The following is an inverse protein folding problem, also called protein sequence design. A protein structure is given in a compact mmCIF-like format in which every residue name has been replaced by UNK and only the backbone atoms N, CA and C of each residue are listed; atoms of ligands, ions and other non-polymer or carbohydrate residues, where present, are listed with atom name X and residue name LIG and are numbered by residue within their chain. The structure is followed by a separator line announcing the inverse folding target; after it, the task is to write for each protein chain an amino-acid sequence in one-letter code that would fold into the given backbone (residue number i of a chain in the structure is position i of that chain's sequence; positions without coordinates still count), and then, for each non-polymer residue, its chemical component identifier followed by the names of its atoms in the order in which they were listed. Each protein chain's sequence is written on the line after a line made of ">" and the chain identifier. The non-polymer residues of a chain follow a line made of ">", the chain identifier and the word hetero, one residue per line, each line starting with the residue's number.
data_IF_254154965578
#
_entry.id   IF_254154965578
#
_cell.length_a   1.000
_cell.length_b   1.000
_cell.length_c   1.000
_cell.angle_alpha   90.00
_cell.angle_beta   90.00
_cell.angle_gamma   90.00
#
_symmetry.space_group_name_H-M   'P 1'
#
loop_
_entity.id
_entity.type
_entity.pdbx_description
1 polymer ?
#
# COMPACT_ATOMS: atom_id res chain seq x y z
N UNK A 1 -63.52 2.35 -14.96
CA UNK A 1 -62.46 3.58 -14.69
C UNK A 1 -62.54 3.19 -13.20
N UNK A 2 -61.67 2.80 -12.49
CA UNK A 2 -60.27 2.15 -12.81
C UNK A 2 -59.01 3.59 -12.16
N UNK A 3 -58.36 3.37 -11.37
CA UNK A 3 -56.78 4.19 -11.19
C UNK A 3 -57.17 5.41 -10.84
N UNK A 4 -57.25 5.56 -9.21
CA UNK A 4 -56.37 6.49 -8.49
C UNK A 4 -55.80 6.04 -7.82
N UNK A 5 -55.60 4.63 -6.22
CA UNK A 5 -55.43 4.66 -5.25
C UNK A 5 -54.47 3.49 -4.89
N UNK A 6 -53.23 3.59 -5.96
CA UNK A 6 -52.14 2.24 -5.36
C UNK A 6 -50.68 3.45 -6.38
N UNK A 7 -50.04 4.07 -5.77
CA UNK A 7 -48.91 4.61 -5.85
C UNK A 7 -48.31 5.19 -4.96
N UNK A 8 -48.41 5.15 -3.68
CA UNK A 8 -47.75 5.52 -2.29
C UNK A 8 -47.92 4.69 -1.09
N UNK A 9 -47.06 3.44 -1.36
CA UNK A 9 -46.92 2.19 -0.13
C UNK A 9 -45.86 1.29 -0.82
N UNK A 10 -44.39 1.91 -0.95
CA UNK A 10 -43.65 0.97 -0.84
C UNK A 10 -41.94 1.60 -0.78
N UNK A 11 -41.84 2.05 0.37
CA UNK A 11 -40.02 1.79 0.81
C UNK A 11 -40.13 1.95 2.29
N UNK A 12 -40.74 1.47 3.29
CA UNK A 12 -39.99 1.54 4.54
C UNK A 12 -38.43 1.28 4.30
N UNK A 13 -37.74 2.21 4.75
CA UNK A 13 -36.14 1.99 4.87
C UNK A 13 -36.16 1.20 5.96
N UNK A 14 -36.05 -0.11 5.40
CA UNK A 14 -35.27 -1.53 6.76
C UNK A 14 -33.70 -0.81 6.38
N UNK A 15 -33.32 -0.61 8.20
CA UNK A 15 -32.48 -0.61 8.36
C UNK A 15 -31.50 -1.51 8.17
N UNK A 16 -30.28 -2.09 7.39
CA UNK A 16 -29.85 -3.76 7.54
C UNK A 16 -29.80 -4.43 8.82
N UNK A 17 -29.94 -5.70 8.99
CA UNK A 17 -30.31 -6.80 9.43
C UNK A 17 -29.71 -7.12 9.98
N UNK A 18 -28.74 -6.40 11.44
CA UNK A 18 -27.48 -7.09 11.77
C UNK A 18 -27.64 -8.15 12.49
N UNK A 19 -27.13 -9.04 12.03
CA UNK A 19 -26.92 -10.49 12.36
C UNK A 19 -25.51 -10.77 13.32
N UNK A 20 -25.51 -11.19 14.70
CA UNK A 20 -24.35 -11.54 15.52
C UNK A 20 -24.79 -13.05 15.33
N UNK A 21 -23.69 -13.93 14.75
CA UNK A 21 -24.00 -15.33 14.76
C UNK A 21 -22.81 -16.38 14.00
N UNK A 22 -22.26 -15.57 12.94
CA UNK A 22 -21.35 -16.71 12.18
C UNK A 22 -20.12 -15.80 11.98
N UNK A 23 -18.86 -16.93 12.46
CA UNK A 23 -17.68 -16.17 11.84
C UNK A 23 -17.18 -15.57 11.23
N UNK A 24 -17.03 -14.49 10.08
CA UNK A 24 -16.64 -14.45 9.10
C UNK A 24 -15.99 -14.98 8.11
N UNK A 25 -15.08 -15.58 8.69
CA UNK A 25 -14.43 -16.87 8.36
C UNK A 25 -14.79 -18.22 7.42
N UNK A 26 -15.67 -18.79 7.94
CA UNK A 26 -17.01 -19.80 7.68
C UNK A 26 -17.95 -18.94 6.80
N UNK A 27 -18.55 -17.88 7.30
CA UNK A 27 -19.10 -16.77 5.76
C UNK A 27 -18.26 -16.90 4.56
N UNK A 28 -16.76 -16.35 4.44
CA UNK A 28 -16.06 -16.45 3.52
C UNK A 28 -16.11 -17.61 2.59
N UNK A 29 -15.68 -18.26 3.29
CA UNK A 29 -15.81 -19.94 2.74
C UNK A 29 -16.95 -20.31 1.73
N UNK A 30 -17.84 -20.31 2.54
CA UNK A 30 -19.17 -21.08 2.53
C UNK A 30 -19.94 -20.95 0.90
N UNK A 31 -19.44 -22.18 -0.44
CA UNK A 31 -19.93 -21.92 -1.40
C UNK A 31 -21.17 -21.65 -2.09
N UNK A 32 -21.89 -21.45 -0.98
CA UNK A 32 -23.55 -20.74 -1.69
C UNK A 32 -23.23 -19.09 -1.53
N UNK A 33 -22.21 -18.91 -1.06
CA UNK A 33 -21.76 -16.97 -1.23
C UNK A 33 -21.60 -16.88 -2.44
N UNK A 34 -22.49 -16.46 -2.76
CA UNK A 34 -21.69 -16.28 -4.42
C UNK A 34 -21.49 -14.52 -5.18
N UNK A 35 -22.20 -13.44 -3.66
CA UNK A 35 -21.69 -12.22 -4.01
C UNK A 35 -21.60 -11.86 -2.26
N UNK A 36 -20.65 -10.94 -2.07
CA UNK A 36 -20.17 -11.01 -0.52
C UNK A 36 -19.72 -9.04 -0.08
N UNK A 37 -20.02 -8.97 0.55
CA UNK A 37 -19.42 -7.56 0.98
C UNK A 37 -18.46 -7.03 2.45
N UNK A 38 -17.77 -6.91 2.57
CA UNK A 38 -16.87 -6.43 4.20
C UNK A 38 -16.40 -5.42 4.14
N UNK A 39 -16.28 -4.64 5.48
CA UNK A 39 -15.54 -3.58 5.84
C UNK A 39 -15.09 -4.28 7.27
N UNK A 40 -13.81 -4.02 6.78
CA UNK A 40 -12.59 -4.24 7.97
C UNK A 40 -12.69 -2.68 9.02
N UNK A 41 -12.76 -2.96 10.24
CA UNK A 41 -12.66 -1.79 11.17
C UNK A 41 -11.34 -1.47 11.62
N UNK A 42 -10.61 -2.31 11.34
CA UNK A 42 -8.88 -2.55 11.67
C UNK A 42 -8.58 -1.00 10.78
N UNK A 43 -7.18 -0.28 11.39
CA UNK A 43 -6.59 0.72 10.90
C UNK A 43 -5.23 0.00 10.74
N UNK A 44 -5.08 -1.03 10.88
CA UNK A 44 -3.66 -1.85 10.77
C UNK A 44 -3.11 -2.20 9.02
N UNK A 45 -2.34 -1.56 8.65
CA UNK A 45 -2.27 -2.39 6.96
C UNK A 45 -1.90 -3.74 7.48
N UNK A 46 -1.28 -4.41 8.34
CA UNK A 46 -0.79 -5.88 8.16
C UNK A 46 -2.19 -6.54 8.15
N UNK A 47 -2.97 -6.19 9.49
CA UNK A 47 -4.43 -6.90 9.35
C UNK A 47 -4.91 -6.89 8.36
N UNK A 48 -5.27 -5.98 7.75
CA UNK A 48 -5.85 -5.38 6.41
C UNK A 48 -5.86 -6.31 4.86
N UNK A 49 -3.98 -6.34 5.10
CA UNK A 49 -3.66 -6.89 3.79
C UNK A 49 -3.89 -8.65 4.05
N UNK A 50 -3.49 -9.02 5.01
CA UNK A 50 -3.99 -10.33 5.15
C UNK A 50 -4.95 -10.68 5.53
N UNK A 51 -5.95 -10.13 6.01
CA UNK A 51 -8.23 -9.80 5.50
C UNK A 51 -8.03 -10.26 4.26
N UNK A 52 -7.42 -9.38 3.34
CA UNK A 52 -7.72 -8.99 1.96
C UNK A 52 -6.97 -10.22 1.24
N UNK A 53 -5.93 -11.42 1.30
CA UNK A 53 -5.03 -12.16 1.21
C UNK A 53 -6.20 -13.37 1.60
N UNK A 54 -6.76 -13.61 2.43
CA UNK A 54 -7.40 -14.42 3.16
C UNK A 54 -8.77 -14.67 2.11
N UNK A 55 -9.89 -13.34 2.03
CA UNK A 55 -10.49 -13.78 1.18
C UNK A 55 -10.16 -13.67 -0.27
N UNK A 56 -8.61 -13.46 -0.66
CA UNK A 56 -8.30 -13.90 -1.79
C UNK A 56 -8.01 -15.36 -2.17
N UNK A 57 -7.95 -15.76 -1.06
CA UNK A 57 -7.71 -17.62 -1.00
C UNK A 57 -8.65 -18.22 -0.75
N UNK A 58 -9.28 -17.99 0.16
CA UNK A 58 -10.43 -18.98 1.05
C UNK A 58 -11.83 -18.32 0.43
N UNK A 59 -12.27 -17.49 -0.21
CA UNK A 59 -13.58 -17.48 -0.85
C UNK A 59 -13.81 -18.11 -1.84
N UNK A 60 -14.97 -18.52 -2.39
CA UNK A 60 -15.49 -19.79 -3.54
C UNK A 60 -14.87 -19.00 -4.81
N UNK A 61 -14.43 -20.00 -5.59
CA UNK A 61 -14.28 -19.97 -7.12
C UNK A 61 -14.88 -18.69 -7.90
N UNK A 62 -16.45 -19.55 -7.79
CA UNK A 62 -17.35 -18.33 -8.57
C UNK A 62 -18.20 -17.39 -7.90
N UNK A 63 -17.50 -16.97 -6.90
CA UNK A 63 -17.51 -15.72 -5.93
C UNK A 63 -17.30 -14.61 -6.11
N UNK A 64 -18.06 -13.58 -6.09
CA UNK A 64 -17.54 -11.77 -6.41
C UNK A 64 -17.94 -11.52 -5.09
N UNK A 65 -17.08 -10.54 -4.57
CA UNK A 65 -16.85 -10.06 -3.07
C UNK A 65 -16.15 -8.11 -3.05
N UNK A 66 -16.19 -7.82 -2.35
CA UNK A 66 -16.34 -6.46 -2.38
C UNK A 66 -15.91 -6.12 -0.88
N UNK A 67 -14.28 -5.60 -0.47
CA UNK A 67 -13.70 -5.66 1.00
C UNK A 67 -13.23 -3.91 0.42
N UNK A 68 -13.77 -2.91 1.65
CA UNK A 68 -12.91 -1.62 1.87
C UNK A 68 -12.67 -1.44 3.33
N UNK A 69 -11.44 -0.64 3.28
CA UNK A 69 -10.96 -0.28 5.12
C UNK A 69 -10.13 0.76 4.86
N UNK A 70 -9.52 1.20 5.60
CA UNK A 70 -8.61 2.34 5.77
C UNK A 70 -7.52 1.75 6.85
N UNK A 71 -6.37 2.57 6.49
CA UNK A 71 -5.24 2.02 6.90
C UNK A 71 -4.62 3.31 8.03
N UNK A 72 -3.70 3.55 9.01
CA UNK A 72 -3.04 4.53 10.15
C UNK A 72 -1.86 5.11 8.78
N UNK A 73 -1.61 5.70 8.99
CA UNK A 73 -0.42 6.22 8.30
C UNK A 73 1.00 5.24 7.89
N UNK A 74 1.13 5.36 6.77
CA UNK A 74 1.96 3.88 6.06
C UNK A 74 2.05 4.55 4.20
N UNK A 75 3.63 3.72 3.95
CA UNK A 75 3.97 3.92 2.80
C UNK A 75 3.73 2.28 2.10
N UNK A 76 3.08 1.94 1.22
CA UNK A 76 2.71 0.84 0.88
C UNK A 76 3.19 0.25 -0.68
N UNK A 77 4.51 -0.27 -0.81
CA UNK A 77 5.22 -0.66 -1.54
C UNK A 77 4.95 -2.23 -2.69
N UNK A 78 4.46 -2.00 -3.86
CA UNK A 78 4.28 -3.30 -4.20
C UNK A 78 5.11 -4.30 -4.19
N UNK A 79 5.06 -5.69 -4.42
CA UNK A 79 5.29 -7.41 -4.51
C UNK A 79 6.89 -7.03 -4.53
N UNK A 80 7.15 -6.37 -6.17
CA UNK A 80 8.51 -6.94 -7.07
C UNK A 80 9.43 -5.33 -6.42
N UNK A 81 8.92 -4.30 -6.12
CA UNK A 81 9.45 -3.02 -5.56
C UNK A 81 10.84 -2.53 -4.85
N UNK A 82 11.89 -1.91 -4.92
CA UNK A 82 13.28 -1.74 -4.30
C UNK A 82 12.65 -0.57 -3.20
N UNK A 83 12.70 -1.07 -1.87
CA UNK A 83 12.24 0.05 -0.49
C UNK A 83 13.02 1.21 -0.88
N UNK A 84 14.65 1.17 -1.05
CA UNK A 84 15.13 2.13 -1.17
C UNK A 84 15.64 2.85 -2.35
N UNK A 85 14.90 1.96 -3.35
CA UNK A 85 14.31 3.25 -4.36
C UNK A 85 13.48 4.50 -4.46
N UNK A 86 12.24 3.43 -3.55
CA UNK A 86 10.94 4.41 -3.77
C UNK A 86 10.60 4.93 -2.67
N UNK A 87 11.49 4.79 -1.72
CA UNK A 87 10.66 5.27 -0.16
C UNK A 87 12.00 5.75 0.29
N UNK A 88 11.64 6.77 1.00
CA UNK A 88 12.64 8.09 1.75
C UNK A 88 12.48 6.95 3.19
N UNK A 89 13.66 5.63 3.36
CA UNK A 89 13.20 5.18 4.86
C UNK A 89 13.86 5.60 6.01
N UNK A 90 14.52 7.21 5.64
CA UNK A 90 15.09 7.80 6.74
C UNK A 90 13.61 8.47 8.02
N UNK A 91 12.25 8.39 7.17
CA UNK A 91 11.08 8.89 7.61
C UNK A 91 9.98 7.66 8.00
N UNK A 92 10.39 6.70 7.58
CA UNK A 92 9.26 5.57 7.96
C UNK A 92 9.80 4.60 9.15
N UNK A 93 8.88 3.95 10.22
CA UNK A 93 9.32 2.76 10.81
C UNK A 93 9.44 1.51 9.94
N UNK A 94 10.37 0.72 10.85
CA UNK A 94 10.56 -0.60 10.30
C UNK A 94 9.78 -1.20 11.14
N UNK A 95 9.07 -2.30 10.48
CA UNK A 95 8.07 -3.92 10.95
C UNK A 95 8.85 -4.16 11.96
N UNK A 96 10.34 -4.44 12.22
CA UNK A 96 10.70 -4.78 13.20
C UNK A 96 10.78 -3.74 14.41
N UNK A 97 10.61 -3.14 14.21
CA UNK A 97 10.64 -1.82 15.52
C UNK A 97 9.09 -1.71 16.42
N UNK A 98 8.25 -2.44 15.34
CA UNK A 98 7.07 -2.50 16.30
C UNK A 98 6.66 -3.52 16.63
N UNK A 99 7.89 -4.73 16.69
CA UNK A 99 7.53 -6.13 17.24
C UNK A 99 7.96 -5.84 19.06
N UNK A 100 8.62 -4.55 18.93
CA UNK A 100 9.04 -4.37 20.19
C UNK A 100 8.46 -3.85 20.98
N UNK A 101 6.93 -3.15 20.47
CA UNK A 101 6.01 -2.06 21.16
C UNK A 101 5.14 -3.41 21.54
N UNK A 102 4.59 -4.26 20.63
CA UNK A 102 3.41 -5.12 21.21
C UNK A 102 3.76 -5.78 22.16
N UNK A 103 5.23 -6.39 22.55
CA UNK A 103 5.82 -7.01 23.56
C UNK A 103 5.82 -6.68 24.65
N UNK A 104 5.05 -4.95 24.77
CA UNK A 104 5.14 -4.33 26.35
C UNK A 104 3.92 -3.88 26.36
N UNK A 105 2.97 -4.90 26.62
CA UNK A 105 1.85 -4.70 27.16
C UNK A 105 1.34 -4.33 28.43
N UNK A 106 2.30 -3.64 29.19
CA UNK A 106 2.22 -2.58 29.86
C UNK A 106 2.30 -0.90 29.57
N UNK A 107 2.47 -0.16 28.17
CA UNK A 107 2.46 0.99 28.21
C UNK A 107 0.82 2.07 28.48
N UNK A 108 0.11 2.00 29.89
CA UNK A 108 -0.35 3.07 29.46
C UNK A 108 -0.68 4.27 28.46
N UNK A 109 -1.71 4.16 27.74
CA UNK A 109 -2.39 4.97 26.85
C UNK A 109 -1.33 6.35 26.47
N UNK A 110 -0.40 5.85 25.80
CA UNK A 110 0.49 6.35 24.72
C UNK A 110 0.37 6.08 23.25
N UNK A 111 -0.54 6.90 23.51
CA UNK A 111 -1.08 7.07 21.85
C UNK A 111 0.67 6.87 20.72
N UNK A 112 0.50 5.78 19.96
CA UNK A 112 1.43 5.95 18.68
C UNK A 112 1.84 7.56 18.59
N UNK A 113 3.24 7.54 18.28
CA UNK A 113 3.36 9.15 18.20
C UNK A 113 2.93 9.71 17.03
N UNK A 114 2.53 11.07 17.05
CA UNK A 114 1.72 11.18 15.69
C UNK A 114 2.31 11.47 13.91
N UNK A 115 3.26 10.76 14.42
CA UNK A 115 4.48 10.83 12.64
C UNK A 115 4.81 9.56 12.85
N UNK A 116 4.15 8.62 13.30
CA UNK A 116 4.68 7.27 12.89
C UNK A 116 4.53 6.56 11.46
N UNK A 117 5.00 6.80 10.52
CA UNK A 117 4.65 6.07 9.00
C UNK A 117 5.44 4.84 8.81
N UNK A 118 4.40 3.95 8.57
CA UNK A 118 4.72 2.20 8.58
C UNK A 118 5.22 2.19 7.34
N UNK A 119 6.25 1.23 7.36
CA UNK A 119 6.86 0.73 5.87
C UNK A 119 5.93 -0.69 5.49
N UNK A 120 5.19 -1.13 4.41
CA UNK A 120 4.37 -2.26 4.80
C UNK A 120 4.64 -2.71 2.93
N UNK A 121 4.92 -4.06 2.81
CA UNK A 121 4.66 -4.40 1.74
C UNK A 121 3.47 -5.35 0.94
N UNK A 122 2.90 -5.32 0.19
CA UNK A 122 1.59 -5.84 -0.70
C UNK A 122 2.26 -6.75 -1.24
N UNK A 123 1.20 -7.95 -1.66
CA UNK A 123 1.42 -9.14 -2.18
C UNK A 123 0.88 -9.14 -3.67
N UNK A 124 0.48 -7.89 -3.74
CA UNK A 124 -0.36 -7.20 -5.74
C UNK A 124 1.20 -6.82 -6.38
N UNK A 125 1.18 -6.61 -7.58
CA UNK A 125 2.03 -5.65 -8.34
C UNK A 125 2.02 -4.32 -8.08
N UNK A 126 2.57 -3.32 -8.92
CA UNK A 126 1.94 -1.45 -9.04
C UNK A 126 2.86 -0.82 -8.40
N UNK A 127 2.68 0.34 -7.92
CA UNK A 127 3.85 1.39 -7.34
C UNK A 127 3.75 1.60 -5.95
N UNK A 128 4.42 2.26 -5.54
CA UNK A 128 4.15 2.60 -4.21
C UNK A 128 3.56 4.12 -4.00
N UNK A 129 2.41 3.45 -2.66
CA UNK A 129 1.39 4.81 -2.34
C UNK A 129 1.66 4.80 -0.77
N UNK A 130 0.79 5.95 -0.25
CA UNK A 130 1.11 6.12 1.27
C UNK A 130 -0.61 6.44 1.26
N UNK A 131 -1.02 5.88 2.44
CA UNK A 131 -2.17 5.70 3.40
C UNK A 131 -2.25 6.20 4.34
N UNK A 132 -3.72 6.61 4.66
CA UNK A 132 -4.09 6.80 6.44
C UNK A 132 -5.67 7.04 6.64
N UNK A 133 -6.21 7.72 7.10
CA UNK A 133 -7.59 7.52 7.25
C UNK A 133 -8.10 8.13 6.06
N UNK A 134 -7.80 8.78 5.53
CA UNK A 134 -8.19 10.06 4.82
C UNK A 134 -8.07 9.36 3.27
N UNK A 135 -7.35 8.11 3.32
CA UNK A 135 -7.69 7.19 1.99
C UNK A 135 -8.22 6.11 2.46
N UNK A 136 -9.09 5.52 1.20
CA UNK A 136 -10.51 4.59 1.71
C UNK A 136 -9.34 3.68 0.41
N UNK A 137 -9.08 2.12 0.70
CA UNK A 137 -9.21 1.28 -0.11
C UNK A 137 -9.69 -0.11 -0.13
N UNK A 138 -9.79 0.30 -1.64
CA UNK A 138 -11.03 -1.01 -2.19
C UNK A 138 -10.47 -2.02 -2.67
N UNK A 139 -11.16 -3.39 -2.84
CA UNK A 139 -10.71 -4.83 -2.81
C UNK A 139 -12.28 -5.38 -3.65
N UNK A 140 -12.24 -5.73 -5.00
CA UNK A 140 -12.97 -6.30 -5.74
C UNK A 140 -12.15 -7.97 -5.94
N UNK A 141 -12.70 -9.15 -5.37
CA UNK A 141 -12.27 -10.28 -6.28
C UNK A 141 -13.33 -11.06 -6.48
N UNK A 142 -12.87 -11.38 -7.52
CA UNK A 142 -13.96 -12.06 -8.86
C UNK A 142 -12.98 -12.97 -9.33
N UNK A 143 -13.93 -14.39 -10.21
CA UNK A 143 -13.40 -15.29 -10.76
C UNK A 143 -12.50 -14.78 -12.19
N UNK A 144 -11.95 -15.22 -12.83
CA UNK A 144 -10.76 -14.51 -13.81
C UNK A 144 -11.54 -14.41 -15.14
N UNK A 145 -13.00 -14.81 -15.48
CA UNK A 145 -13.68 -14.45 -16.52
C UNK A 145 -14.26 -13.36 -16.16
N UNK A 146 -14.40 -13.10 -15.51
CA UNK A 146 -15.05 -11.67 -14.92
C UNK A 146 -14.44 -9.85 -14.75
N UNK A 147 -12.94 -10.90 -15.08
CA UNK A 147 -12.13 -9.62 -14.37
C UNK A 147 -11.87 -8.94 -15.76
N UNK A 148 -11.99 -7.34 -15.21
CA UNK A 148 -11.16 -6.78 -16.27
C UNK A 148 -10.74 -5.75 -15.29
N UNK A 149 -9.71 -4.61 -15.82
CA UNK A 149 -8.53 -3.62 -15.61
C UNK A 149 -9.42 -2.56 -14.86
N UNK A 150 -10.73 -1.87 -15.78
CA UNK A 150 -11.78 -0.46 -15.91
C UNK A 150 -12.87 -1.05 -15.04
N UNK A 151 -13.75 -2.32 -15.47
CA UNK A 151 -14.39 -2.68 -14.89
C UNK A 151 -14.97 -2.05 -13.02
N UNK A 152 -14.19 -1.94 -12.19
CA UNK A 152 -14.64 -1.87 -10.87
C UNK A 152 -13.47 -0.92 -10.78
N UNK A 153 -12.79 -0.38 -11.30
CA UNK A 153 -12.08 1.42 -11.22
C UNK A 153 -13.46 2.57 -11.70
N UNK A 154 -14.12 1.76 -12.34
CA UNK A 154 -15.30 2.32 -13.21
C UNK A 154 -16.50 2.44 -12.20
N UNK A 155 -16.91 1.44 -11.69
CA UNK A 155 -17.61 0.94 -10.50
C UNK A 155 -17.32 2.40 -9.35
N UNK A 156 -16.61 2.77 -9.23
CA UNK A 156 -15.82 3.59 -7.99
C UNK A 156 -16.22 4.63 -8.85
N UNK A 157 -16.21 5.11 -10.14
CA UNK A 157 -15.79 6.32 -10.61
C UNK A 157 -17.51 6.52 -10.27
N UNK A 158 -18.48 5.55 -10.84
CA UNK A 158 -19.78 6.14 -10.47
C UNK A 158 -20.68 6.38 -9.08
N UNK A 159 -19.39 5.60 -8.33
CA UNK A 159 -19.91 6.16 -6.80
C UNK A 159 -19.47 7.56 -6.40
N UNK A 160 -18.26 8.05 -7.06
CA UNK A 160 -18.05 9.21 -6.54
C UNK A 160 -18.94 10.06 -7.69
N UNK A 161 -19.09 10.20 -9.11
CA UNK A 161 -20.15 11.13 -9.55
C UNK A 161 -21.66 10.78 -8.84
N UNK A 162 -22.06 9.76 -8.38
CA UNK A 162 -23.04 10.05 -7.58
C UNK A 162 -23.49 10.98 -6.28
N UNK A 163 -21.68 10.72 -5.56
CA UNK A 163 -21.76 12.05 -4.63
C UNK A 163 -20.99 13.45 -4.96
N UNK A 164 -21.61 13.70 -6.38
CA UNK A 164 -21.24 15.16 -6.76
C UNK A 164 -19.78 15.53 -7.61
N UNK A 165 -18.69 14.23 -7.45
CA UNK A 165 -17.87 14.41 -8.23
C UNK A 165 -17.62 14.17 -9.75
N UNK A 166 -17.73 14.88 -10.58
CA UNK A 166 -18.37 14.31 -11.70
C UNK A 166 -17.86 14.45 -12.38
N UNK A 167 -16.62 15.40 -13.02
CA UNK A 167 -15.37 15.28 -13.51
C UNK A 167 -14.67 13.97 -13.01
N UNK A 168 -14.66 13.08 -12.99
CA UNK A 168 -13.98 11.50 -12.42
C UNK A 168 -13.98 10.93 -13.31
N UNK A 169 -13.10 9.87 -13.78
CA UNK A 169 -13.21 9.07 -14.98
C UNK A 169 -11.94 8.25 -14.57
N UNK A 170 -11.62 7.28 -15.46
CA UNK A 170 -10.21 6.18 -15.95
C UNK A 170 -9.27 6.67 -16.81
N UNK A 171 -8.11 6.42 -16.62
CA UNK A 171 -7.44 6.78 -17.71
C UNK A 171 -6.99 5.81 -18.60
N UNK A 172 -5.96 6.25 -19.12
CA UNK A 172 -5.51 4.89 -20.16
C UNK A 172 -4.04 4.01 -18.94
N UNK A 173 -4.18 4.52 -17.90
CA UNK A 173 -3.67 3.53 -17.02
C UNK A 173 -4.16 2.76 -15.50
N UNK A 174 -5.47 2.62 -16.39
CA UNK A 174 -6.39 1.67 -15.21
C UNK A 174 -6.23 2.80 -13.83
N UNK A 175 -5.54 3.87 -13.74
CA UNK A 175 -5.64 4.90 -12.75
C UNK A 175 -7.18 6.00 -12.45
N UNK A 176 -7.95 6.19 -11.43
CA UNK A 176 -8.81 7.17 -11.29
C UNK A 176 -8.13 8.18 -11.12
N UNK A 177 -8.78 9.23 -12.04
CA UNK A 177 -8.20 10.82 -12.58
C UNK A 177 -9.73 12.05 -12.05
N UNK A 178 -9.17 13.25 -11.69
CA UNK A 178 -10.07 14.17 -11.03
C UNK A 178 -9.77 15.22 -12.19
N UNK A 179 -10.67 15.64 -13.58
CA UNK A 179 -10.63 17.09 -13.90
C UNK A 179 -10.94 18.14 -13.63
N UNK A 180 -9.97 18.95 -12.74
CA UNK A 180 -10.59 20.63 -12.45
C UNK A 180 -10.19 21.59 -13.46
N UNK A 181 -10.90 22.40 -13.59
CA UNK A 181 -10.83 23.60 -13.99
C UNK A 181 -9.61 24.35 -13.75
N UNK A 182 -8.95 24.88 -14.48
CA UNK A 182 -7.44 25.75 -14.60
C UNK A 182 -8.03 27.09 -15.39
N UNK A 183 -7.03 27.77 -15.39
CA UNK A 183 -6.90 28.83 -16.43
C UNK A 183 -6.33 28.64 -17.38
N UNK A 184 -5.47 27.90 -17.62
CA UNK A 184 -5.05 27.81 -19.19
C UNK A 184 -5.86 26.07 -19.55
N UNK A 185 -6.75 26.15 -19.03
CA UNK A 185 -7.56 24.82 -19.05
C UNK A 185 -7.67 23.56 -18.25
N UNK A 186 -8.03 22.78 -18.00
CA UNK A 186 -8.70 21.27 -17.13
C UNK A 186 -7.31 20.57 -17.05
N UNK A 187 -7.00 20.99 -15.52
CA UNK A 187 -5.99 19.87 -14.65
C UNK A 187 -6.08 18.75 -14.10
N UNK A 188 -5.53 17.82 -14.84
CA UNK A 188 -5.80 16.21 -14.34
C UNK A 188 -4.89 15.91 -13.00
N UNK A 189 -5.76 15.33 -12.14
CA UNK A 189 -5.19 15.17 -10.91
C UNK A 189 -5.57 13.48 -10.46
N UNK A 190 -4.32 12.34 -10.27
CA UNK A 190 -4.51 11.53 -9.23
C UNK A 190 -5.17 11.35 -8.28
N UNK A 191 -6.47 10.95 -8.61
CA UNK A 191 -7.31 10.70 -6.86
C UNK A 191 -7.46 8.93 -6.58
N UNK A 192 -7.29 8.02 -7.44
CA UNK A 192 -6.80 6.49 -6.74
C UNK A 192 -6.14 5.98 -7.72
N UNK A 193 -5.22 5.05 -7.05
CA UNK A 193 -4.01 4.30 -8.27
C UNK A 193 -4.92 2.99 -8.05
N UNK A 194 -4.74 2.13 -9.14
CA UNK A 194 -5.00 0.60 -9.15
C UNK A 194 -3.95 -0.19 -8.84
N UNK A 195 -4.33 -1.40 -8.90
CA UNK A 195 -3.40 -2.69 -8.04
C UNK A 195 -3.99 -3.92 -8.37
N UNK A 196 -3.63 -5.60 -8.59
CA UNK A 196 -4.05 -6.25 -9.44
C UNK A 196 -3.36 -7.33 -8.71
N UNK A 197 -3.57 -8.45 -8.62
CA UNK A 197 -3.13 -9.84 -8.12
C UNK A 197 -4.33 -10.82 -8.94
N UNK A 198 -4.11 -11.79 -9.76
CA UNK A 198 -4.21 -12.86 -10.83
C UNK A 198 -4.04 -14.19 -10.08
N UNK A 199 -4.59 -15.17 -9.71
CA UNK A 199 -4.05 -16.39 -9.64
C UNK A 199 -5.08 -17.09 -10.33
N UNK A 200 -4.61 -18.79 -10.43
CA UNK A 200 -5.02 -19.65 -11.33
C UNK A 200 -7.08 -19.89 -11.20
N UNK A 201 -7.36 -19.43 -10.12
CA UNK A 201 -8.87 -19.42 -9.75
C UNK A 201 -9.52 -18.18 -9.06
N UNK A 202 -8.71 -17.10 -8.84
CA UNK A 202 -9.19 -15.65 -8.46
C UNK A 202 -8.67 -14.88 -8.96
N UNK A 203 -8.84 -13.48 -9.29
CA UNK A 203 -8.39 -12.32 -9.55
C UNK A 203 -8.82 -11.31 -8.63
N UNK A 204 -7.80 -10.44 -7.84
CA UNK A 204 -8.00 -9.30 -7.24
C UNK A 204 -7.88 -7.92 -8.14
N UNK A 205 -8.17 -6.95 -8.01
CA UNK A 205 -8.54 -5.74 -8.30
C UNK A 205 -8.57 -5.03 -6.72
N UNK A 206 -7.64 -4.55 -6.45
CA UNK A 206 -7.97 -3.47 -5.25
C UNK A 206 -6.98 -1.70 -6.09
N UNK A 207 -7.39 -1.07 -5.53
CA UNK A 207 -7.27 0.29 -5.65
C UNK A 207 -7.33 1.07 -4.42
N UNK A 208 -7.07 2.34 -4.29
CA UNK A 208 -6.50 3.56 -3.29
C UNK A 208 -7.94 4.61 -3.70
N UNK A 209 -8.30 5.58 -2.84
CA UNK A 209 -9.36 6.85 -2.96
C UNK A 209 -9.12 7.89 -2.13
N UNK A 210 -8.24 8.86 -2.15
CA UNK A 210 -7.76 9.48 -1.72
C UNK A 210 -9.06 10.75 -1.45
N UNK A 211 -9.40 10.56 -0.18
CA UNK A 211 -11.06 11.06 -0.10
C UNK A 211 -10.20 12.57 0.67
N UNK A 212 -9.82 12.59 1.66
CA UNK A 212 -9.55 13.61 2.70
C UNK A 212 -8.16 13.78 3.70
N UNK A 213 -7.60 13.07 3.09
CA UNK A 213 -5.64 12.98 3.46
C UNK A 213 -5.62 14.13 4.09
N UNK A 214 -5.23 14.61 5.54
CA UNK A 214 -4.28 15.34 5.96
C UNK A 214 -2.85 15.43 5.39
N UNK A 215 -2.44 14.10 5.27
CA UNK A 215 -0.42 14.54 4.89
C UNK A 215 -0.32 14.73 3.49
N UNK A 216 -1.55 14.70 2.66
CA UNK A 216 -1.65 14.96 1.03
C UNK A 216 -0.42 15.91 0.85
N UNK A 217 -0.28 17.53 1.16
CA UNK A 217 1.26 18.25 1.14
C UNK A 217 2.77 17.48 1.69
N UNK A 218 2.58 16.60 2.51
CA UNK A 218 3.50 15.76 2.78
C UNK A 218 4.06 14.64 2.33
N UNK A 219 3.00 13.98 1.56
CA UNK A 219 3.32 12.50 0.95
C UNK A 219 4.66 12.17 0.15
N UNK A 220 4.64 13.38 -0.79
CA UNK A 220 5.78 13.12 -1.50
C UNK A 220 7.88 12.92 -1.34
N UNK A 221 7.39 13.70 0.29
CA UNK A 221 8.64 13.38 1.19
C UNK A 221 8.93 12.14 1.46
N UNK A 222 7.72 11.17 1.75
CA UNK A 222 7.76 9.73 2.01
C UNK A 222 8.61 8.65 0.88
N UNK A 223 7.92 9.42 -0.45
CA UNK A 223 7.78 8.60 -1.40
C UNK A 223 9.28 9.33 -2.35
N UNK A 224 10.22 9.50 -1.67
CA UNK A 224 11.16 10.44 -2.64
C UNK A 224 12.50 9.98 -2.14
N UNK A 225 13.08 8.81 -2.15
CA UNK A 225 14.34 8.09 -1.61
C UNK A 225 15.60 8.85 -1.70
N UNK A 226 16.47 8.83 -1.34
CA UNK A 226 17.61 10.48 -1.00
C UNK A 226 18.57 9.15 -2.06
N UNK A 227 18.32 7.94 -2.15
CA UNK A 227 19.00 6.73 -2.79
C UNK A 227 18.65 6.74 -4.31
N UNK A 228 17.82 6.48 -4.79
CA UNK A 228 17.08 6.93 -5.92
C UNK A 228 17.93 6.93 -7.09
N UNK A 229 18.86 8.76 -7.07
CA UNK A 229 19.53 8.82 -8.20
C UNK A 229 20.66 8.15 -8.37
N UNK A 230 21.07 7.03 -7.07
CA UNK A 230 22.67 6.11 -7.39
C UNK A 230 22.23 4.46 -7.52
N UNK A 231 20.88 4.80 -7.45
CA UNK A 231 20.60 3.02 -7.71
C UNK A 231 20.22 2.81 -8.62
N UNK A 232 20.43 1.57 -9.71
CA UNK A 232 19.95 0.79 -11.16
C UNK A 232 18.94 -0.12 -10.34
N UNK A 233 18.20 -0.26 -11.08
CA UNK A 233 17.21 -1.73 -10.50
C UNK A 233 16.43 -2.37 -11.65
N UNK A 234 16.57 -3.60 -11.76
CA UNK A 234 15.88 -4.44 -12.61
C UNK A 234 14.37 -4.21 -12.18
N UNK A 235 13.38 -4.07 -11.94
CA UNK A 235 11.97 -3.68 -11.26
C UNK A 235 10.91 -2.85 -11.92
N UNK A 236 9.69 -3.04 -10.77
CA UNK A 236 8.67 -2.18 -11.34
C UNK A 236 8.94 -0.45 -10.69
N UNK A 237 9.53 0.33 -11.54
CA UNK A 237 9.58 1.92 -10.66
C UNK A 237 7.57 2.01 -10.46
N UNK A 238 7.86 2.96 -9.38
CA UNK A 238 6.56 3.83 -9.47
C UNK A 238 6.73 5.26 -10.70
N UNK A 239 5.58 5.34 -11.69
CA UNK A 239 4.96 6.58 -12.47
C UNK A 239 4.31 7.82 -10.85
N UNK A 240 5.26 8.73 -11.09
CA UNK A 240 4.95 9.82 -10.44
C UNK A 240 3.30 10.67 -11.07
N UNK A 241 2.63 10.96 -10.35
CA UNK A 241 1.64 11.83 -10.82
C UNK A 241 0.58 13.07 -9.58
N UNK A 242 0.46 13.86 -10.13
CA UNK A 242 0.27 14.78 -9.27
C UNK A 242 -1.01 14.26 -8.97
N UNK A 243 -1.66 14.35 -7.84
CA UNK A 243 -2.73 14.32 -6.72
C UNK A 243 -3.11 15.41 -6.15
N UNK A 244 -4.72 14.75 -5.51
CA UNK A 244 -5.49 15.48 -5.01
C UNK A 244 -6.74 14.86 -3.99
N UNK A 245 -6.80 15.51 -2.96
CA UNK A 245 -8.32 14.66 -2.60
C UNK A 245 -9.58 15.33 -3.09
N UNK A 246 -10.56 14.16 -2.80
CA UNK A 246 -12.16 14.87 -3.38
C UNK A 246 -12.55 15.67 -2.42
N UNK A 247 -12.44 15.45 -1.28
CA UNK A 247 -13.11 16.39 -0.71
C UNK A 247 -14.39 15.29 -0.39
N UNK A 248 -14.43 14.23 0.15
CA UNK A 248 -15.88 13.37 0.42
C UNK A 248 -15.40 12.91 2.11
N UNK A 249 -16.17 12.73 2.92
CA UNK A 249 -16.58 11.51 3.27
C UNK A 249 -16.70 10.33 3.57
N UNK A 250 -15.68 9.77 4.67
CA UNK A 250 -15.80 8.49 4.30
C UNK A 250 -16.68 7.30 4.27
N UNK A 251 -17.66 7.41 5.32
CA UNK A 251 -18.57 7.21 5.11
C UNK A 251 -19.51 6.78 3.59
N UNK A 252 -19.79 8.58 3.55
CA UNK A 252 -20.94 8.48 2.34
C UNK A 252 -20.06 7.80 1.12
N UNK A 253 -18.68 7.85 0.71
CA UNK A 253 -18.09 7.33 0.45
C UNK A 253 -17.90 5.64 -0.14
N UNK A 254 -18.12 5.12 1.34
CA UNK A 254 -18.25 3.25 1.40
C UNK A 254 -19.73 3.30 1.01
N UNK A 255 -20.57 3.78 1.34
CA UNK A 255 -21.77 3.31 0.97
C UNK A 255 -22.10 3.50 -0.56
N UNK A 256 -21.71 4.36 -1.09
CA UNK A 256 -21.93 4.53 -2.38
C UNK A 256 -21.32 4.10 -3.34
N UNK A 257 -20.05 3.34 -2.90
CA UNK A 257 -19.08 2.24 -3.39
C UNK A 257 -20.05 0.66 -2.76
N UNK A 258 -20.69 0.52 -1.77
CA UNK A 258 -21.66 -0.45 -1.62
C UNK A 258 -22.53 -0.46 -2.53
N UNK A 259 -23.45 0.48 -2.43
CA UNK A 259 -24.94 0.71 -3.74
C UNK A 259 -24.35 0.20 -5.23
N UNK A 260 -23.33 0.92 -5.31
CA UNK A 260 -22.53 0.66 -6.82
C UNK A 260 -21.94 -0.98 -6.99
N UNK A 261 -21.92 -1.99 -6.06
CA UNK A 261 -21.45 -2.96 -6.61
C UNK A 261 -22.86 -4.07 -6.46
N UNK A 262 -23.59 -3.89 -5.54
CA UNK A 262 -25.12 -4.08 -5.05
C UNK A 262 -25.87 -4.49 -6.68
N UNK A 263 -25.55 -2.92 -7.13
CA UNK A 263 -26.52 -2.83 -8.45
C UNK A 263 -25.49 -3.65 -9.48
N UNK A 264 -24.21 -3.88 -9.83
CA UNK A 264 -23.08 -4.91 -10.20
C UNK A 264 -23.64 -6.13 -10.36
N UNK A 265 -23.91 -6.63 -8.77
CA UNK A 265 -24.07 -8.42 -8.40
C UNK A 265 -24.73 -8.63 -7.60
N UNK A 266 -25.86 -7.94 -7.23
CA UNK A 266 -26.79 -8.35 -6.01
C UNK A 266 -26.58 -7.52 -4.90
N UNK A 267 -27.82 -6.66 -4.50
CA UNK A 267 -27.96 -6.62 -3.15
C UNK A 267 -27.60 -7.46 -1.89
N UNK A 268 -26.52 -6.92 -0.99
CA UNK A 268 -26.40 -7.74 0.15
C UNK A 268 -25.56 -6.63 1.55
N UNK A 269 -25.82 -7.08 2.58
CA UNK A 269 -25.34 -5.93 3.48
C UNK A 269 -23.85 -6.19 4.07
N UNK A 270 -23.56 -5.22 4.04
CA UNK A 270 -22.26 -5.46 4.32
C UNK A 270 -21.94 -6.14 5.76
N UNK A 271 -20.70 -6.75 5.62
CA UNK A 271 -20.48 -7.08 7.23
C UNK A 271 -19.12 -6.49 7.54
N UNK A 272 -18.79 -6.03 8.88
CA UNK A 272 -17.87 -5.55 9.59
C UNK A 272 -17.24 -6.56 9.68
N UNK A 273 -15.65 -6.83 9.59
CA UNK A 273 -14.81 -7.42 10.19
C UNK A 273 -14.06 -7.18 11.55
N UNK A 274 -14.06 -7.50 12.46
CA UNK A 274 -13.78 -7.08 13.93
C UNK A 274 -12.16 -7.44 14.26
N UNK A 275 -11.22 -7.06 14.40
CA UNK A 275 -9.95 -7.00 14.56
C UNK A 275 -9.70 -8.19 15.47
N UNK A 276 -10.14 -8.33 16.20
CA UNK A 276 -9.74 -9.44 17.68
C UNK A 276 -10.84 -10.64 16.70
N UNK A 277 -11.25 -10.72 16.08
CA UNK A 277 -12.30 -12.29 15.41
C UNK A 277 -11.32 -12.55 13.96
N UNK A 278 -10.77 -11.40 13.54
CA UNK A 278 -9.38 -11.74 12.27
C UNK A 278 -8.54 -12.55 13.26
N UNK A 279 -8.26 -11.98 13.95
CA UNK A 279 -6.65 -12.47 14.93
C UNK A 279 -6.96 -13.73 15.21
N UNK A 280 -8.06 -14.28 15.33
CA UNK A 280 -8.39 -15.60 16.05
C UNK A 280 -8.19 -16.90 14.72
N UNK A 281 -8.41 -16.23 13.06
CA UNK A 281 -7.94 -17.32 12.28
C UNK A 281 -6.91 -17.13 11.84
N UNK A 282 -6.62 -18.52 11.97
CA UNK A 282 -5.31 -19.33 11.84
C UNK A 282 -4.36 -18.80 10.49
N UNK A 283 -4.85 -18.43 9.67
CA UNK A 283 -4.34 -18.42 8.18
C UNK A 283 -4.43 -16.96 7.99
N UNK A 284 -5.07 -15.98 8.64
CA UNK A 284 -5.29 -14.36 8.75
C UNK A 284 -4.03 -14.08 9.59
N UNK A 285 -3.59 -14.87 10.65
CA UNK A 285 -2.68 -14.89 11.82
C UNK A 285 -1.50 -15.01 10.94
N UNK A 286 -1.36 -16.10 10.61
CA UNK A 286 0.12 -16.65 9.65
C UNK A 286 0.35 -15.87 8.91
N UNK A 287 -0.63 -14.72 7.69
CA UNK A 287 -0.24 -13.78 6.95
C UNK A 287 0.25 -12.87 7.25
N UNK A 288 -0.36 -12.36 8.92
CA UNK A 288 0.09 -11.29 9.21
C UNK A 288 1.37 -11.41 9.70
N UNK A 289 1.80 -12.42 10.00
CA UNK A 289 3.01 -12.64 11.06
C UNK A 289 4.19 -13.13 9.85
N UNK A 290 3.52 -13.21 8.50
CA UNK A 290 4.95 -13.15 7.30
C UNK A 290 4.98 -11.93 7.04
N UNK A 291 4.03 -10.68 6.93
CA UNK A 291 4.12 -9.60 6.32
C UNK A 291 4.54 -8.68 7.49
N UNK A 292 4.79 -8.85 8.65
CA UNK A 292 5.34 -7.95 9.23
C UNK A 292 6.89 -8.11 9.47
N UNK A 293 6.95 -9.27 8.29
CA UNK A 293 8.16 -9.96 8.93
C UNK A 293 9.11 -8.48 7.92
N UNK A 294 10.65 -8.64 8.39
CA UNK A 294 11.54 -7.89 7.74
C UNK A 294 11.89 -8.35 6.27
N UNK A 295 11.94 -10.04 6.41
CA UNK A 295 12.39 -10.41 5.55
C UNK A 295 10.97 -10.78 3.85
N UNK A 296 10.24 -10.15 4.70
CA UNK A 296 9.03 -10.27 3.35
C UNK A 296 8.85 -8.41 3.00
N UNK A 297 9.51 -7.27 3.99
CA UNK A 297 9.74 -6.23 3.34
C UNK A 297 10.78 -6.23 2.56
N UNK A 298 12.20 -7.03 2.79
CA UNK A 298 13.46 -6.08 2.10
C UNK A 298 14.26 -7.63 1.41
N UNK A 299 13.64 -8.56 1.86
CA UNK A 299 14.23 -9.40 1.10
C UNK A 299 13.32 -10.11 -0.29
N UNK A 300 12.21 -9.38 -0.61
CA UNK A 300 11.85 -9.45 -1.66
C UNK A 300 12.11 -8.63 -3.08
N UNK A 301 12.86 -7.55 -2.85
CA UNK A 301 13.25 -6.91 -3.57
C UNK A 301 14.67 -7.82 -4.55
N UNK A 302 13.97 -7.37 -5.91
CA UNK A 302 14.77 -7.51 -7.40
C UNK A 302 16.24 -7.17 -6.83
N UNK A 303 17.11 -8.09 -8.03
CA UNK A 303 18.75 -7.30 -7.85
C UNK A 303 18.97 -5.46 -8.48
N UNK A 304 19.89 -4.96 -7.49
CA UNK A 304 19.81 -3.55 -7.97
C UNK A 304 21.31 -3.77 -7.53
N UNK A 305 21.67 -2.07 -8.05
CA UNK A 305 22.87 -1.64 -8.07
C UNK A 305 23.27 -0.56 -7.70
N UNK A 306 24.02 -0.10 -6.43
CA UNK A 306 24.00 1.63 -5.77
C UNK A 306 25.24 1.93 -5.92
N UNK A 307 25.47 2.75 -6.74
CA UNK A 307 27.00 3.29 -7.34
C UNK A 307 26.66 4.93 -6.92
N UNK A 308 28.11 5.45 -7.10
CA UNK A 308 28.34 7.02 -6.89
C UNK A 308 29.16 7.52 -7.85
N UNK A 309 29.27 6.67 -9.05
CA UNK A 309 30.28 7.51 -10.12
C UNK A 309 29.42 6.25 -11.59
N UNK A 310 29.50 6.91 -12.53
CA UNK A 310 29.00 5.97 -13.61
C UNK A 310 29.65 4.66 -14.35
N UNK A 311 28.82 3.62 -14.08
CA UNK A 311 30.29 2.15 -14.52
C UNK A 311 28.96 1.50 -15.40
N UNK A 312 29.85 0.12 -15.87
CA UNK A 312 28.85 -0.17 -17.20
C UNK A 312 27.34 -1.29 -16.59
N UNK A 313 27.16 -1.18 -15.33
CA UNK A 313 25.96 -1.33 -15.22
C UNK A 313 24.48 -0.45 -14.69
N UNK A 314 25.41 0.71 -14.48
CA UNK A 314 24.90 2.25 -14.36
C UNK A 314 25.29 3.23 -15.25
N UNK A 315 24.85 3.43 -16.57
CA UNK A 315 26.07 4.48 -16.92
C UNK A 315 25.37 5.98 -16.99
N UNK A 316 24.29 6.48 -16.04
CA UNK A 316 23.81 7.62 -15.95
C UNK A 316 24.59 8.52 -14.90
N UNK A 317 24.92 9.97 -15.43
CA UNK A 317 25.54 10.62 -14.33
C UNK A 317 25.03 10.89 -13.14
N UNK A 318 26.31 10.48 -12.48
CA UNK A 318 25.31 10.67 -10.59
C UNK A 318 25.73 11.98 -10.40
N UNK A 319 24.48 12.45 -9.14
CA UNK A 319 24.83 13.47 -8.23
C UNK A 319 26.02 13.74 -7.82
N UNK A 320 26.66 15.27 -7.71
CA UNK A 320 27.74 15.63 -7.34
C UNK A 320 27.71 15.11 -5.60
N UNK A 321 28.72 14.67 -5.41
CA UNK A 321 29.03 13.72 -4.08
C UNK A 321 29.23 15.38 -2.33
N UNK A 322 28.51 15.58 -1.14
CA UNK A 322 28.67 16.71 -0.70
C UNK A 322 30.04 16.36 -0.40
N UNK A 323 30.18 18.50 -0.73
CA UNK A 323 31.72 18.63 -0.32
C UNK A 323 32.25 18.23 0.89
N UNK A 324 31.82 17.87 1.47
CA UNK A 324 32.64 17.46 2.90
C UNK A 324 32.49 15.80 2.73
N UNK A 325 32.56 15.25 1.75
CA UNK A 325 33.16 13.72 1.44
C UNK A 325 34.37 13.88 0.49
N UNK A 326 35.31 12.99 1.32
CA UNK A 326 36.50 12.48 0.33
C UNK A 326 36.52 12.54 -1.13
N UNK A 327 37.43 13.26 -2.06
CA UNK A 327 37.12 13.41 -3.29
C UNK A 327 37.62 12.54 -4.15
N UNK A 328 37.79 11.16 -3.59
CA UNK A 328 37.84 9.90 -4.43
C UNK A 328 36.95 8.85 -3.65
N UNK A 329 36.03 9.26 -2.59
CA UNK A 329 35.14 8.47 -2.46
C UNK A 329 33.99 7.98 -3.44
N UNK A 330 33.97 6.67 -3.27
CA UNK A 330 33.39 5.71 -4.29
C UNK A 330 33.08 4.84 -3.47
N UNK A 331 31.27 4.18 -4.00
CA UNK A 331 30.88 3.07 -3.33
C UNK A 331 30.61 2.18 -4.55
N UNK A 332 30.41 1.14 -4.93
CA UNK A 332 29.42 0.06 -5.67
C UNK A 332 29.22 -0.87 -5.04
N UNK A 333 27.52 -1.35 -4.68
CA UNK A 333 27.49 -2.19 -3.97
C UNK A 333 25.83 -2.48 -5.30
N UNK A 334 26.02 -4.34 -5.24
CA UNK A 334 25.40 -4.80 -5.68
C UNK A 334 24.56 -5.72 -5.06
N UNK A 335 23.49 -5.83 -4.75
CA UNK A 335 22.48 -6.47 -3.90
C UNK A 335 21.49 -6.81 -4.67
N UNK A 336 21.04 -8.02 -3.99
CA UNK A 336 19.90 -9.56 -4.50
C UNK A 336 18.91 -9.60 -2.95
N UNK A 337 17.82 -10.05 -3.24
CA UNK A 337 16.52 -10.25 -2.26
C UNK A 337 17.19 -9.51 -0.87
N UNK A 338 17.55 -8.08 -1.09
CA UNK A 338 18.48 -7.09 0.29
C UNK A 338 19.20 -7.72 0.55
N UNK A 339 20.62 -8.59 0.26
CA UNK A 339 21.72 -9.21 0.93
C UNK A 339 22.57 -8.68 -0.66
N UNK A 340 23.85 -7.77 0.14
CA UNK A 340 25.14 -7.18 -0.56
C UNK A 340 25.36 -8.56 -1.13
N UNK A 341 25.51 -9.06 -2.50
CA UNK A 341 26.39 -9.55 -3.38
C UNK A 341 28.01 -9.67 -3.12
N UNK A 342 28.26 -8.04 -3.77
CA UNK A 342 29.26 -7.90 -3.84
C UNK A 342 29.01 -5.85 -3.34
N UNK A 343 30.73 -5.78 -2.70
CA UNK A 343 30.89 -4.52 -2.46
C UNK A 343 32.27 -3.80 -2.22
N UNK A 344 32.52 -2.66 -3.09
CA UNK A 344 33.41 -2.04 -3.37
C UNK A 344 33.37 -0.65 -2.55
N UNK A 345 34.23 0.03 -1.69
CA UNK A 345 33.52 1.12 -1.20
C UNK A 345 35.22 1.73 -1.00
N UNK A 346 35.66 3.33 -1.02
CA UNK A 346 36.61 3.55 -0.49
C UNK A 346 36.40 3.54 0.78
N UNK A 347 37.80 3.31 1.79
CA UNK A 347 38.37 3.01 2.95
C UNK A 347 37.87 2.05 3.62
N UNK A 348 37.08 0.76 2.72
CA UNK A 348 36.76 -0.44 3.93
C UNK A 348 37.35 -1.01 3.09
N UNK A 349 37.20 -2.73 4.40
CA UNK A 349 38.00 -3.87 3.98
C UNK A 349 37.03 -4.35 2.28
N UNK A 350 37.78 -5.05 1.58
CA UNK A 350 36.96 -5.64 0.61
C UNK A 350 36.07 -6.59 1.20
N UNK A 351 34.77 -6.83 0.20
CA UNK A 351 34.18 -8.20 0.77
C UNK A 351 33.30 -8.26 2.26
N UNK A 352 33.49 -6.68 3.04
CA UNK A 352 33.22 -6.79 4.57
C UNK A 352 31.96 -6.88 4.33
N UNK A 353 30.92 -6.26 3.79
CA UNK A 353 29.81 -6.25 3.16
C UNK A 353 29.02 -7.48 2.76
N UNK A 354 29.47 -8.37 1.88
CA UNK A 354 28.91 -9.42 1.17
C UNK A 354 28.42 -10.37 1.90
N UNK A 355 27.08 -11.07 1.39
CA UNK A 355 26.28 -11.92 2.50
C UNK A 355 25.40 -11.18 3.55
N UNK A 356 25.79 -10.12 3.78
CA UNK A 356 24.88 -9.04 4.31
C UNK A 356 23.46 -8.48 4.26
N UNK A 357 22.28 -8.50 4.76
CA UNK A 357 21.14 -7.82 4.62
C UNK A 357 21.44 -6.89 4.64
N UNK A 358 21.08 -5.51 3.79
CA UNK A 358 21.17 -3.98 4.08
C UNK A 358 20.31 -3.35 4.95
N UNK A 359 18.82 -4.18 4.96
CA UNK A 359 18.35 -3.37 6.24
C UNK A 359 18.64 -3.91 7.40
N UNK A 360 19.62 -4.94 7.83
CA UNK A 360 20.23 -5.25 9.42
C UNK A 360 21.18 -4.17 9.51
N UNK A 361 21.94 -3.40 8.22
CA UNK A 361 22.93 -2.94 8.98
C UNK A 361 22.32 -1.29 9.81
N UNK A 362 22.91 -1.04 11.43
CA UNK A 362 21.96 -0.39 12.20
C UNK A 362 22.99 1.07 11.97
N UNK A 363 24.56 1.03 11.40
CA UNK A 363 25.44 2.04 11.50
C UNK A 363 26.35 1.82 10.12
N UNK A 364 26.39 1.88 8.84
CA UNK A 364 27.15 2.25 7.85
C UNK A 364 28.94 2.83 8.70
N UNK A 365 29.12 3.62 9.81
CA UNK A 365 30.41 3.90 10.09
C UNK A 365 30.54 2.84 10.63
N UNK A 366 30.53 1.69 10.67
CA UNK A 366 30.88 0.29 11.41
C UNK A 366 32.14 -0.37 10.04
N UNK A 367 31.63 0.13 9.25
CA UNK A 367 32.20 -0.56 7.45
C UNK A 367 32.78 0.05 7.02
N UNK A 368 32.06 1.76 6.70
CA UNK A 368 32.89 2.68 5.70
C UNK A 368 34.14 3.66 7.03
N UNK A 369 33.41 4.00 8.06
CA UNK A 369 34.00 4.78 8.97
C UNK A 369 33.59 6.28 8.43
N UNK A 370 34.08 7.32 9.73
CA UNK A 370 33.92 8.31 9.25
C UNK A 370 32.96 9.47 8.42
N UNK A 371 32.77 10.38 7.95
CA UNK A 371 31.66 11.09 6.88
C UNK A 371 31.02 10.08 6.15
N UNK A 372 31.87 9.00 5.55
CA UNK A 372 31.14 8.16 4.43
C UNK A 372 30.10 7.53 4.89
N UNK A 373 30.57 6.64 5.84
CA UNK A 373 28.89 5.73 6.58
C UNK A 373 28.07 6.74 7.11
N UNK A 374 28.03 8.15 7.62
CA UNK A 374 27.09 8.85 7.97
C UNK A 374 26.49 8.96 6.47
N UNK A 375 27.03 9.63 5.63
CA UNK A 375 26.28 10.05 4.52
C UNK A 375 25.42 8.62 3.90
N UNK A 376 26.22 7.28 3.94
CA UNK A 376 25.46 5.78 3.24
C UNK A 376 24.29 5.97 4.89
N UNK A 377 24.45 6.21 6.14
CA UNK A 377 23.18 6.03 6.60
C UNK A 377 21.93 6.58 6.11
N UNK A 378 22.24 7.87 5.64
CA UNK A 378 21.40 8.85 5.05
C UNK A 378 20.88 8.04 3.94
N UNK A 379 21.03 7.54 3.16
CA UNK A 379 21.40 7.25 1.72
C UNK A 379 20.03 5.52 2.22
N UNK A 380 20.85 4.97 3.38
CA UNK A 380 19.70 3.40 3.14
C UNK A 380 18.92 3.70 4.33
N UNK A 381 18.40 5.00 4.76
CA UNK A 381 17.17 5.49 5.75
C UNK A 381 17.60 4.45 7.12
N UNK A 382 18.81 4.26 7.64
CA UNK A 382 19.55 4.06 8.92
C UNK A 382 19.59 5.23 9.83
N UNK A 383 18.32 5.44 10.91
CA UNK A 383 18.27 6.72 11.81
C UNK A 383 19.45 6.33 12.59
N UNK A 384 20.38 7.66 12.29
CA UNK A 384 21.31 7.49 13.54
C UNK A 384 20.63 7.43 14.83
N UNK A 385 20.59 6.50 16.08
CA UNK A 385 20.58 6.89 17.00
C UNK A 385 21.14 8.07 17.74
N UNK A 386 20.21 8.77 18.32
CA UNK A 386 20.33 10.03 19.08
C UNK A 386 21.38 10.17 19.72
N UNK A 387 22.76 10.70 19.28
CA UNK A 387 24.12 10.83 20.27
C UNK A 387 23.74 11.05 21.54
#
# INVERSE_FOLDING_TARGET
>A
MASLNRLFARSRTQMPRFSHSRCFSDAVSHPSNKVQVYISRSRDPWLNLSIEHFLLQKSPPESTLLFLYTNKPCVVIGRNQNPWLEVNLGLVNRPSSFKELDLLEHRNEQTPAKDDVLLVRRRSGGGTVFHDEGNVNYSVICPPAAFDRDKHAEMVVRALRSLGVSTTRVNERHDIVLDVPGEAGPETYKISGSAYKLTRLRSLHHGTCLLSSPNLPGIGRYLRSPAAPYIAARGVESVRSQIKNVGLDTRAFEEAVVAEFGAMYGDIDAEFIDQNDAIKNEIIRKGYKEIIDDEWTYQQTPQFTFSTYPNPKDERPKPELPGHLHKQFKVLIEARHGEVLSSDITESSPNVLNGKALHEIRDWRQYVGGRGGQWLNGMFGVRSGVE
#
